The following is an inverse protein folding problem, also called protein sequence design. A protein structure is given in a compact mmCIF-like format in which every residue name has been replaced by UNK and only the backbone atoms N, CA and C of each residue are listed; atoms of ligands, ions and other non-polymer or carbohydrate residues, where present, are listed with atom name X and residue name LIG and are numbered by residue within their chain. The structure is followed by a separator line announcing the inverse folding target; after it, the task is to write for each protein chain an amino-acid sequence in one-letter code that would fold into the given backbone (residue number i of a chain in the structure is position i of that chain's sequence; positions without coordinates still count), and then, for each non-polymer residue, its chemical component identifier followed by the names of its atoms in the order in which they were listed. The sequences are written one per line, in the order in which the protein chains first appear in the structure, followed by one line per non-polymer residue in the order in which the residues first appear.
data_IF_336840720287
#
_entry.id   IF_336840720287
#
_cell.length_a   1.000
_cell.length_b   1.000
_cell.length_c   1.000
_cell.angle_alpha   90.00
_cell.angle_beta   90.00
_cell.angle_gamma   90.00
#
_symmetry.space_group_name_H-M   'P 1'
#
loop_
_entity.id
_entity.type
_entity.pdbx_description
1 polymer ?
#
# COMPACT_ATOMS: atom_id res chain seq x y z
N UNK A 1 15.87 -9.28 -13.62
CA UNK A 1 15.92 -9.29 -14.93
C UNK A 1 16.78 -8.28 -15.12
N UNK A 2 17.21 -7.98 -16.80
CA UNK A 2 17.87 -7.27 -17.25
C UNK A 2 17.86 -6.46 -18.43
N UNK A 3 18.62 -5.34 -18.75
CA UNK A 3 18.40 -4.48 -19.99
C UNK A 3 19.32 -5.44 -20.98
N UNK A 4 18.46 -5.49 -22.70
CA UNK A 4 19.41 -6.03 -23.36
C UNK A 4 20.69 -5.65 -23.70
N UNK A 5 21.05 -3.83 -23.70
CA UNK A 5 21.73 -3.36 -23.61
C UNK A 5 23.16 -3.38 -22.71
N UNK A 6 22.80 -4.78 -21.37
CA UNK A 6 24.02 -4.28 -20.33
C UNK A 6 24.14 -3.31 -20.05
N UNK A 7 23.26 -2.73 -19.91
CA UNK A 7 23.15 -0.85 -18.72
C UNK A 7 22.64 -1.57 -17.31
N UNK A 8 21.78 -2.26 -17.28
CA UNK A 8 21.31 -2.47 -16.29
C UNK A 8 20.77 -4.02 -15.84
N UNK A 9 20.97 -4.68 -14.33
CA UNK A 9 20.20 -5.79 -14.38
C UNK A 9 19.96 -5.74 -12.69
N UNK A 10 18.80 -6.21 -12.66
CA UNK A 10 18.05 -6.21 -10.99
C UNK A 10 19.07 -7.23 -9.95
N UNK A 11 19.45 -6.67 -9.26
CA UNK A 11 20.78 -7.84 -8.22
C UNK A 11 19.70 -8.48 -7.29
N UNK A 12 18.44 -7.88 -6.86
CA UNK A 12 17.71 -8.70 -5.84
C UNK A 12 15.95 -8.40 -5.73
N UNK A 13 15.35 -8.88 -5.93
CA UNK A 13 13.50 -8.67 -5.90
C UNK A 13 13.27 -8.05 -4.58
N UNK A 14 12.51 -6.65 -4.17
CA UNK A 14 12.27 -6.44 -3.00
C UNK A 14 10.40 -5.95 -3.49
N UNK A 15 9.67 -5.88 -2.54
CA UNK A 15 8.21 -6.05 -2.33
C UNK A 15 7.75 -4.97 -1.19
N UNK A 16 7.20 -4.02 -1.22
CA UNK A 16 6.92 -3.77 -0.32
C UNK A 16 5.74 -4.26 0.60
N UNK A 17 5.28 -4.30 1.67
CA UNK A 17 4.66 -5.21 2.43
C UNK A 17 3.46 -4.45 3.78
N UNK A 18 2.61 -4.87 3.57
CA UNK A 18 1.89 -4.34 4.84
C UNK A 18 2.28 -5.36 6.08
N UNK A 19 2.08 -4.73 7.05
CA UNK A 19 2.47 -4.92 8.50
C UNK A 19 1.36 -4.85 9.32
N UNK A 20 1.18 -5.70 10.10
CA UNK A 20 0.19 -5.57 11.63
C UNK A 20 0.47 -6.01 12.59
N UNK A 21 0.09 -5.51 13.91
CA UNK A 21 0.28 -5.85 15.51
C UNK A 21 -0.40 -7.14 15.74
N UNK A 22 0.43 -8.09 15.67
CA UNK A 22 0.03 -9.49 16.09
C UNK A 22 -0.33 -9.95 17.28
N UNK A 23 -0.20 -8.88 18.46
CA UNK A 23 -0.28 -8.93 19.96
C UNK A 23 -1.97 -8.87 20.31
N UNK A 24 -2.57 -7.73 19.16
CA UNK A 24 -3.51 -6.64 19.71
C UNK A 24 -4.33 -7.33 18.61
N UNK A 25 -3.91 -7.48 17.20
CA UNK A 25 -4.73 -8.32 15.93
C UNK A 25 -4.07 -9.28 15.35
N UNK A 26 -5.50 -10.55 15.67
CA UNK A 26 -5.14 -12.01 15.96
C UNK A 26 -5.76 -12.22 14.06
N UNK A 27 -6.01 -11.16 13.42
CA UNK A 27 -7.05 -11.45 12.17
C UNK A 27 -6.82 -10.81 11.29
N UNK A 28 -5.41 -10.42 10.55
CA UNK A 28 -5.29 -9.17 10.03
C UNK A 28 -6.44 -9.07 9.02
N UNK A 29 -6.60 -7.86 8.78
CA UNK A 29 -7.31 -7.00 7.39
C UNK A 29 -6.52 -8.19 5.98
N UNK A 30 -7.56 -8.28 5.18
CA UNK A 30 -7.42 -9.34 4.16
C UNK A 30 -7.72 -8.59 2.60
N UNK A 31 -8.29 -7.48 2.95
CA UNK A 31 -8.55 -6.93 1.56
C UNK A 31 -8.73 -5.39 1.89
N UNK A 32 -8.61 -4.40 0.86
CA UNK A 32 -8.53 -2.89 1.24
C UNK A 32 -9.69 -2.52 2.00
N UNK A 33 -10.68 -3.76 1.50
CA UNK A 33 -12.73 -2.72 2.32
C UNK A 33 -12.38 -3.17 3.90
N UNK A 34 -11.32 -3.89 4.32
CA UNK A 34 -11.42 -4.22 5.77
C UNK A 34 -10.52 -3.12 6.50
N UNK A 35 -9.62 -2.67 5.64
CA UNK A 35 -8.77 -1.56 6.27
C UNK A 35 -10.01 -0.31 6.46
N UNK A 36 -11.40 0.09 6.30
CA UNK A 36 -12.31 0.82 5.94
C UNK A 36 -12.81 0.74 7.06
N UNK A 37 -12.61 -0.47 8.11
CA UNK A 37 -13.17 -0.70 9.42
C UNK A 37 -13.28 0.49 10.39
N UNK A 38 -14.66 0.94 11.25
CA UNK A 38 -13.90 1.69 11.97
C UNK A 38 -13.73 1.71 13.00
N UNK A 39 -13.11 0.09 13.65
CA UNK A 39 -12.58 -0.13 14.45
C UNK A 39 -11.08 0.59 14.59
N UNK A 40 -10.55 0.44 13.00
CA UNK A 40 -8.97 1.19 12.60
C UNK A 40 -8.93 2.60 12.49
N UNK A 41 -9.98 3.12 13.56
CA UNK A 41 -9.93 4.41 13.20
C UNK A 41 -8.48 4.94 14.37
N UNK A 42 -7.65 6.14 13.66
CA UNK A 42 -6.34 6.44 13.99
C UNK A 42 -5.60 5.09 14.46
N UNK A 43 -5.45 4.47 13.65
CA UNK A 43 -4.48 3.01 13.63
C UNK A 43 -4.17 2.59 12.05
N UNK A 44 -4.72 2.97 10.99
CA UNK A 44 -4.26 2.86 9.60
C UNK A 44 -3.12 3.42 9.45
N UNK A 45 -1.62 3.43 9.45
CA UNK A 45 -0.90 4.58 9.08
C UNK A 45 -0.03 4.09 7.52
N UNK A 46 0.69 4.44 6.58
CA UNK A 46 1.12 4.50 5.51
C UNK A 46 2.18 6.03 5.39
N UNK A 47 3.16 5.35 4.83
CA UNK A 47 4.21 6.87 4.70
C UNK A 47 3.87 7.48 3.97
N UNK A 48 4.17 8.96 3.07
CA UNK A 48 4.01 9.80 2.27
C UNK A 48 4.24 9.31 0.94
N UNK A 49 3.49 9.43 0.36
CA UNK A 49 3.66 9.50 -1.27
C UNK A 49 4.17 10.36 -1.67
N UNK A 50 5.28 9.96 -2.52
CA UNK A 50 6.26 11.08 -3.03
C UNK A 50 7.29 11.00 -1.80
N UNK A 51 7.60 10.98 -0.87
CA UNK A 51 8.86 11.51 0.10
C UNK A 51 8.97 9.95 0.13
N UNK A 52 8.33 8.80 1.02
CA UNK A 52 9.01 7.59 0.79
C UNK A 52 8.74 6.83 -0.88
N UNK A 53 9.53 5.39 -0.64
CA UNK A 53 8.88 4.62 -1.83
C UNK A 53 8.15 4.07 -1.41
N UNK A 54 7.80 3.34 -0.24
CA UNK A 54 6.77 2.37 0.19
C UNK A 54 5.24 3.03 0.17
N UNK A 55 5.55 3.87 0.48
CA UNK A 55 3.98 5.09 0.36
C UNK A 55 3.71 5.27 -1.32
N UNK A 56 4.78 5.70 -1.65
CA UNK A 56 4.34 5.81 -3.42
C UNK A 56 3.92 4.56 -3.70
N UNK A 57 4.40 3.25 -3.45
CA UNK A 57 4.23 1.55 -3.70
C UNK A 57 3.04 1.50 -3.64
N UNK A 58 2.30 1.43 -1.67
CA UNK A 58 0.99 1.57 -1.45
C UNK A 58 -0.03 2.55 -2.80
N UNK A 59 0.21 3.50 -3.30
CA UNK A 59 -0.25 4.55 -3.84
C UNK A 59 -0.28 3.89 -5.85
N UNK A 60 0.58 3.14 -6.09
CA UNK A 60 0.88 2.69 -7.32
C UNK A 60 -0.02 1.23 -7.33
N UNK A 61 0.23 0.47 -5.88
CA UNK A 61 -0.80 -0.46 -5.51
C UNK A 61 -2.29 -0.76 -6.06
N UNK A 62 -2.73 0.96 -5.25
CA UNK A 62 -4.14 1.22 -5.28
C UNK A 62 -4.92 1.28 -6.56
N UNK A 63 -3.68 2.07 -7.30
CA UNK A 63 -4.26 2.36 -8.58
C UNK A 63 -4.59 1.03 -9.48
N UNK A 64 -3.36 -0.26 -9.56
CA UNK A 64 -3.31 -1.10 -10.03
C UNK A 64 -4.78 -2.14 -9.61
N UNK A 65 -5.00 -1.52 -8.49
CA UNK A 65 -6.39 -2.66 -7.79
C UNK A 65 -7.55 -2.43 -7.90
N UNK A 66 -7.91 -1.11 -7.89
CA UNK A 66 -8.90 -0.13 -8.09
C UNK A 66 -9.06 -0.07 -9.85
N UNK A 67 -8.11 -0.29 -10.41
CA UNK A 67 -8.36 -0.26 -11.99
C UNK A 67 -8.44 1.36 -12.53
N UNK A 68 -7.32 2.08 -12.18
CA UNK A 68 -6.64 3.49 -12.54
C UNK A 68 -6.78 4.50 -10.91
N UNK A 69 -6.64 5.87 -11.44
CA UNK A 69 -6.56 7.14 -10.64
C UNK A 69 -7.57 7.27 -9.56
N UNK A 70 -8.45 7.85 -10.44
CA UNK A 70 -9.93 7.76 -9.58
C UNK A 70 -10.35 7.47 -8.79
N UNK A 71 -10.66 5.79 -8.76
CA UNK A 71 -10.78 5.12 -7.95
C UNK A 71 -10.02 4.86 -6.85
N UNK A 72 -8.78 4.82 -6.81
CA UNK A 72 -7.98 4.45 -6.03
C UNK A 72 -8.19 5.97 -4.79
N UNK A 73 -7.72 7.30 -5.85
CA UNK A 73 -8.00 8.39 -5.18
C UNK A 73 -9.43 8.11 -4.15
N UNK A 74 -10.44 7.83 -4.54
CA UNK A 74 -11.69 7.28 -4.13
C UNK A 74 -11.75 6.67 -2.95
N UNK A 75 -11.04 5.44 -2.89
CA UNK A 75 -10.77 5.00 -2.07
C UNK A 75 -9.70 5.59 -0.65
N UNK A 76 -8.27 5.84 -1.35
CA UNK A 76 -7.42 6.46 0.08
C UNK A 76 -8.02 7.83 0.28
N UNK A 77 -8.63 8.47 0.28
CA UNK A 77 -9.63 9.44 0.68
C UNK A 77 -10.66 9.34 1.72
N UNK A 78 -11.19 7.76 1.57
CA UNK A 78 -11.91 6.65 2.66
C UNK A 78 -11.01 6.51 3.44
N UNK A 79 -9.87 5.51 3.15
CA UNK A 79 -8.81 5.13 4.39
C UNK A 79 -8.76 6.29 5.02
N UNK A 80 -8.37 8.03 4.55
CA UNK A 80 -7.58 8.30 5.69
C UNK A 80 -8.76 9.08 6.56
N UNK A 81 -9.44 8.73 6.61
CA UNK A 81 -10.34 8.41 8.25
C UNK A 81 -9.77 7.84 9.08
N UNK A 82 -9.06 7.12 8.94
CA UNK A 82 -8.56 5.89 9.48
C UNK A 82 -6.86 5.77 9.79
N UNK A 83 -6.26 7.06 9.30
CA UNK A 83 -5.18 7.72 9.12
C UNK A 83 -4.93 8.87 10.44
#
# INVERSE_FOLDING_TARGET
DRAADGKWTSVVNNYFGFIHNKKELKSPPRTWEDLLDPAYKEKVQYSTPGVAGDGTAVLIKAMHDFGGQEPAMAYLKKLQTNN
#
